data_IF_689645786739
#
_entry.id   IF_689645786739
#
_cell.length_a   1.000
_cell.length_b   1.000
_cell.length_c   1.000
_cell.angle_alpha   90.00
_cell.angle_beta   90.00
_cell.angle_gamma   90.00
#
_symmetry.space_group_name_H-M   'P 1'
#
loop_
_entity.id
_entity.type
_entity.pdbx_description
1 polymer ?
#
# COMPACT_ATOMS: atom_id res chain seq x y z
N UNK A 1 15.08 -9.54 -40.56
CA UNK A 1 16.48 -9.84 -39.69
C UNK A 1 16.42 -8.37 -38.81
N UNK A 2 16.39 -8.78 -37.42
CA UNK A 2 16.59 -7.37 -36.64
C UNK A 2 17.97 -6.96 -36.90
N UNK A 3 18.27 -5.19 -37.23
CA UNK A 3 19.41 -5.05 -37.46
C UNK A 3 20.30 -5.06 -36.22
N UNK A 4 21.29 -5.37 -36.71
CA UNK A 4 22.99 -6.49 -36.01
C UNK A 4 22.94 -4.88 -35.50
N UNK A 5 22.85 -5.23 -34.08
CA UNK A 5 23.06 -4.17 -33.03
C UNK A 5 24.75 -3.95 -33.32
N UNK A 6 25.39 -2.28 -33.13
CA UNK A 6 26.37 -1.96 -33.59
C UNK A 6 27.18 -1.77 -32.41
N UNK A 7 26.77 -1.48 -31.00
CA UNK A 7 26.91 -1.28 -29.75
C UNK A 7 27.84 -1.85 -28.80
N UNK A 8 28.72 -1.83 -28.19
CA UNK A 8 29.61 -2.99 -27.48
C UNK A 8 28.20 -3.41 -26.51
N UNK A 9 28.42 -4.35 -26.00
CA UNK A 9 27.09 -4.74 -24.67
C UNK A 9 27.82 -3.98 -23.32
N UNK A 10 26.50 -3.00 -22.50
CA UNK A 10 26.39 -2.39 -21.18
C UNK A 10 26.46 -3.91 -20.35
N UNK A 11 27.07 -4.31 -19.06
CA UNK A 11 26.54 -4.63 -17.65
C UNK A 11 26.47 -3.26 -16.63
N UNK A 12 25.24 -3.61 -16.33
CA UNK A 12 24.95 -3.17 -15.05
C UNK A 12 25.01 -3.70 -13.76
N UNK A 13 26.08 -2.89 -12.91
CA UNK A 13 26.24 -4.46 -11.79
C UNK A 13 26.21 -3.48 -10.77
N UNK A 14 25.56 -4.57 -9.84
CA UNK A 14 25.27 -4.27 -8.84
C UNK A 14 26.57 -4.15 -7.49
N UNK A 15 26.76 -3.01 -6.72
CA UNK A 15 27.97 -2.84 -6.06
C UNK A 15 28.08 -3.33 -4.60
N UNK A 16 26.92 -3.82 -3.99
CA UNK A 16 26.47 -3.45 -2.39
C UNK A 16 25.81 -2.29 -1.74
N UNK A 17 25.97 -1.75 -0.71
CA UNK A 17 25.79 -0.80 0.22
C UNK A 17 26.79 0.14 0.24
N UNK A 18 28.06 0.30 -0.44
CA UNK A 18 28.38 1.41 -0.79
C UNK A 18 30.22 0.99 -0.22
N UNK A 19 30.09 -0.18 1.06
CA UNK A 19 31.25 -0.51 1.73
C UNK A 19 31.99 -1.46 0.13
N UNK A 20 33.50 -1.12 0.28
CA UNK A 20 34.47 -1.89 -0.62
C UNK A 20 34.49 -3.60 0.21
N UNK A 21 34.17 -3.58 1.15
CA UNK A 21 34.30 -5.38 1.81
C UNK A 21 32.84 -5.75 1.48
N UNK A 22 31.59 -5.66 1.28
CA UNK A 22 30.58 -5.77 0.69
C UNK A 22 30.22 -5.97 -0.50
N UNK A 23 31.22 -5.48 -1.90
CA UNK A 23 30.84 -5.91 -2.81
C UNK A 23 31.34 -7.23 -3.21
N UNK A 24 30.31 -7.84 -4.07
CA UNK A 24 30.02 -9.30 -3.87
C UNK A 24 31.09 -9.74 -4.84
N UNK A 25 31.60 -10.98 -4.86
CA UNK A 25 32.54 -11.58 -5.67
C UNK A 25 32.10 -11.75 -7.38
N UNK A 26 31.01 -11.84 -7.43
CA UNK A 26 30.50 -11.84 -8.76
C UNK A 26 30.18 -10.54 -9.59
N UNK A 27 29.97 -9.20 -8.67
CA UNK A 27 30.32 -8.37 -8.97
C UNK A 27 31.65 -7.70 -9.43
N UNK A 28 32.45 -8.19 -8.54
CA UNK A 28 34.26 -7.94 -8.77
C UNK A 28 34.36 -8.87 -9.88
N UNK A 29 34.11 -9.55 -10.13
CA UNK A 29 34.67 -10.46 -11.80
C UNK A 29 33.93 -9.98 -12.69
N UNK A 30 32.52 -9.43 -12.54
CA UNK A 30 31.83 -8.60 -13.51
C UNK A 30 32.68 -7.51 -13.92
N UNK A 31 33.37 -6.45 -13.24
CA UNK A 31 33.35 -5.47 -13.37
C UNK A 31 34.54 -5.26 -13.65
N UNK A 32 35.88 -6.84 -13.63
CA UNK A 32 37.27 -6.75 -14.12
C UNK A 32 37.08 -7.45 -15.27
N UNK A 33 36.32 -8.02 -15.66
CA UNK A 33 35.66 -8.84 -17.03
C UNK A 33 35.78 -7.62 -18.42
N UNK A 34 35.00 -6.49 -17.88
CA UNK A 34 34.67 -5.42 -18.43
C UNK A 34 36.17 -4.56 -18.24
N UNK A 35 36.62 -4.30 -17.10
CA UNK A 35 37.89 -3.23 -16.94
C UNK A 35 37.79 -1.81 -17.17
N UNK A 36 36.26 -1.63 -17.43
CA UNK A 36 36.08 0.45 -17.41
C UNK A 36 34.42 0.12 -16.46
N UNK A 37 34.57 1.31 -15.77
CA UNK A 37 33.36 1.42 -14.94
C UNK A 37 32.26 2.90 -15.16
N UNK A 38 31.65 2.96 -15.42
CA UNK A 38 30.73 4.24 -14.36
C UNK A 38 29.92 3.89 -13.62
N UNK A 39 30.81 4.53 -12.23
CA UNK A 39 30.10 4.74 -11.01
C UNK A 39 29.00 5.43 -11.35
N UNK A 40 27.79 5.03 -10.52
CA UNK A 40 26.73 5.82 -10.38
C UNK A 40 26.46 5.79 -8.35
N UNK A 41 26.34 7.03 -8.16
CA UNK A 41 26.11 7.68 -6.38
C UNK A 41 27.14 7.10 -5.94
N UNK A 42 27.89 5.72 -6.07
CA UNK A 42 28.91 5.27 -5.57
C UNK A 42 29.67 6.18 -4.81
N UNK A 43 30.45 6.19 -3.42
CA UNK A 43 31.18 6.70 -2.64
C UNK A 43 32.83 6.77 -2.94
N UNK A 44 34.10 7.72 -2.43
CA UNK A 44 35.27 7.91 -3.18
C UNK A 44 35.66 6.75 -3.06
N UNK A 45 35.68 5.95 -1.58
CA UNK A 45 36.02 5.37 -1.21
C UNK A 45 35.87 3.78 -1.80
N UNK A 46 34.70 3.52 -1.92
CA UNK A 46 34.40 2.55 -3.08
C UNK A 46 34.94 2.69 -4.43
N UNK A 47 34.99 3.60 -5.26
CA UNK A 47 35.40 3.88 -6.78
C UNK A 47 37.38 3.78 -6.58
N UNK A 48 37.54 4.06 -5.14
CA UNK A 48 39.54 3.98 -5.21
C UNK A 48 39.54 2.20 -5.19
N UNK A 49 38.94 1.88 -4.18
CA UNK A 49 38.70 0.19 -3.92
C UNK A 49 38.65 -0.54 -5.77
N UNK A 50 37.82 0.37 -6.16
CA UNK A 50 37.89 -0.59 -7.67
C UNK A 50 38.65 -0.14 -8.68
N UNK A 51 38.96 0.94 -8.82
CA UNK A 51 40.59 1.21 -8.98
C UNK A 51 41.68 0.30 -8.39
N UNK A 52 41.88 0.02 -7.62
CA UNK A 52 42.80 -0.68 -7.05
C UNK A 52 42.78 -2.44 -7.62
N UNK A 53 41.52 -2.49 -7.71
CA UNK A 53 41.00 -3.83 -8.56
C UNK A 53 41.82 -4.31 -10.32
N UNK A 54 41.81 -3.45 -10.74
CA UNK A 54 42.17 -2.66 -11.78
C UNK A 54 41.41 -2.40 -12.77
N UNK A 55 40.16 -1.74 -12.64
CA UNK A 55 38.87 -1.57 -13.21
C UNK A 55 39.45 0.45 -13.79
N UNK A 56 39.03 0.65 -14.85
CA UNK A 56 39.29 1.91 -14.81
C UNK A 56 38.14 2.72 -14.90
N UNK A 57 38.04 3.55 -13.62
CA UNK A 57 36.73 4.10 -13.14
C UNK A 57 36.64 5.76 -14.76
N UNK A 58 36.06 5.81 -14.90
CA UNK A 58 35.37 6.94 -15.73
C UNK A 58 34.63 8.02 -14.83
N UNK A 59 35.12 8.90 -14.72
CA UNK A 59 34.86 10.00 -12.89
C UNK A 59 34.09 11.08 -14.35
N UNK A 60 34.32 11.54 -15.09
CA UNK A 60 34.09 12.41 -16.52
C UNK A 60 32.91 12.44 -16.97
N UNK A 61 32.44 10.91 -17.08
CA UNK A 61 31.33 10.21 -17.58
C UNK A 61 29.91 11.02 -16.65
N UNK A 62 29.51 10.87 -15.13
CA UNK A 62 28.52 11.45 -14.51
C UNK A 62 28.78 12.47 -14.51
N UNK A 63 27.71 12.93 -15.40
CA UNK A 63 26.76 14.34 -15.74
C UNK A 63 26.41 14.91 -14.12
N UNK A 64 25.35 14.16 -13.89
CA UNK A 64 24.79 14.44 -12.90
C UNK A 64 24.02 13.21 -11.78
N UNK A 65 24.53 12.84 -10.68
CA UNK A 65 23.79 11.39 -10.32
C UNK A 65 21.83 11.37 -10.13
N UNK A 66 21.49 13.15 -9.82
CA UNK A 66 21.02 13.34 -9.84
C UNK A 66 19.43 12.80 -11.31
N UNK A 67 20.06 12.02 -12.35
CA UNK A 67 20.05 11.91 -13.94
C UNK A 67 19.37 10.54 -13.53
N UNK A 68 19.52 9.74 -12.71
CA UNK A 68 19.24 8.47 -12.36
C UNK A 68 17.77 8.29 -11.18
N UNK A 69 18.17 9.43 -10.77
CA UNK A 69 16.87 9.46 -9.88
C UNK A 69 15.23 10.14 -9.91
N UNK A 70 16.11 11.36 -10.91
CA UNK A 70 15.25 12.26 -11.58
C UNK A 70 15.39 12.86 -12.88
N UNK A 71 15.79 11.84 -13.67
CA UNK A 71 16.21 12.32 -14.65
C UNK A 71 14.76 12.11 -16.20
N UNK A 72 14.85 12.78 -16.53
CA UNK A 72 14.02 13.00 -17.95
C UNK A 72 14.19 11.53 -19.03
N UNK A 73 13.72 11.31 -19.66
CA UNK A 73 13.81 9.85 -21.03
C UNK A 73 15.11 10.97 -21.71
N UNK A 74 15.04 11.82 -22.07
CA UNK A 74 15.92 12.50 -22.90
C UNK A 74 17.32 12.95 -22.11
N UNK A 75 17.27 12.86 -20.62
CA UNK A 75 18.49 13.15 -19.87
C UNK A 75 19.11 11.61 -19.99
N UNK A 76 18.66 10.26 -20.22
CA UNK A 76 19.57 9.47 -19.81
C UNK A 76 19.43 8.64 -21.15
N UNK A 77 18.91 9.28 -22.23
CA UNK A 77 19.22 8.83 -23.87
C UNK A 77 20.49 9.60 -24.00
N UNK A 78 21.09 11.17 -23.49
CA UNK A 78 21.98 11.54 -23.79
C UNK A 78 23.24 11.12 -23.10
N UNK A 79 22.92 10.87 -21.76
CA UNK A 79 24.17 9.99 -20.69
C UNK A 79 24.61 8.18 -21.72
N UNK A 80 23.39 7.48 -22.17
CA UNK A 80 23.48 6.68 -22.87
C UNK A 80 24.46 6.68 -24.37
N UNK A 81 23.88 7.68 -25.28
CA UNK A 81 24.88 8.31 -26.23
C UNK A 81 25.98 8.57 -25.98
N UNK A 82 26.67 9.30 -24.84
CA UNK A 82 27.81 9.80 -24.33
C UNK A 82 28.66 8.22 -23.85
N UNK A 83 28.22 7.33 -23.95
CA UNK A 83 28.85 6.09 -23.47
C UNK A 83 29.86 5.76 -24.41
N UNK A 84 29.95 5.94 -25.58
CA UNK A 84 30.43 5.62 -26.84
C UNK A 84 29.93 4.08 -27.14
N UNK A 85 31.01 3.54 -28.23
CA UNK A 85 30.85 1.68 -28.86
C UNK A 85 31.98 1.19 -27.98
N UNK A 86 32.51 1.09 -27.40
CA UNK A 86 33.12 0.24 -26.05
C UNK A 86 32.32 -0.84 -25.19
N UNK A 87 32.97 -1.53 -24.94
CA UNK A 87 32.43 -2.70 -23.66
C UNK A 87 32.46 -1.47 -22.06
N UNK A 88 31.64 -1.51 -21.80
CA UNK A 88 31.45 -0.98 -20.60
C UNK A 88 30.15 -1.56 -19.36
N UNK A 89 31.20 -1.26 -17.81
CA UNK A 89 30.00 -1.57 -16.99
C UNK A 89 29.84 0.03 -15.98
N UNK A 90 28.16 -0.40 -16.34
CA UNK A 90 27.95 0.62 -15.18
C UNK A 90 27.69 0.45 -13.83
N UNK A 91 28.37 0.67 -12.82
CA UNK A 91 28.14 0.07 -11.25
C UNK A 91 26.72 1.41 -10.57
N UNK A 92 26.21 0.36 -10.00
CA UNK A 92 25.04 1.16 -9.13
C UNK A 92 25.06 0.22 -7.83
N UNK A 93 24.65 1.52 -6.98
CA UNK A 93 25.04 0.81 -5.40
C UNK A 93 23.37 0.03 -5.53
N UNK A 94 24.56 -0.85 -4.49
CA UNK A 94 22.60 -2.04 -3.92
C UNK A 94 22.88 -2.98 -4.98
N UNK A 95 21.60 -3.97 -5.41
CA UNK A 95 21.15 -4.82 -6.28
C UNK A 95 20.28 -3.83 -7.08
N UNK A 96 20.55 -3.97 -8.80
CA UNK A 96 20.06 -2.94 -9.98
C UNK A 96 18.58 -3.29 -9.71
N UNK A 97 18.17 -4.37 -9.49
CA UNK A 97 16.91 -4.53 -9.11
C UNK A 97 16.11 -4.25 -8.76
N UNK A 98 16.39 -4.05 -7.29
CA UNK A 98 15.56 -3.42 -5.91
C UNK A 98 16.42 -1.83 -5.49
N UNK A 99 17.53 -1.49 -5.88
CA UNK A 99 18.01 -0.39 -5.23
C UNK A 99 17.95 0.77 -6.24
N UNK A 100 17.73 0.61 -7.80
CA UNK A 100 18.53 1.47 -8.68
C UNK A 100 16.71 1.96 -9.75
N UNK A 101 16.38 2.92 -8.86
CA UNK A 101 14.98 3.11 -10.00
C UNK A 101 15.16 3.72 -10.73
N UNK A 102 16.28 4.20 -11.32
CA UNK A 102 16.18 4.30 -12.99
C UNK A 102 16.50 3.29 -13.83
N UNK A 103 16.84 2.19 -13.26
CA UNK A 103 17.04 0.95 -14.12
C UNK A 103 16.02 0.62 -15.00
N UNK A 104 14.54 0.85 -15.28
CA UNK A 104 13.61 0.80 -16.35
C UNK A 104 13.93 1.87 -17.40
N UNK A 105 14.27 3.07 -16.93
CA UNK A 105 14.73 4.01 -18.02
C UNK A 105 16.23 4.27 -18.47
N UNK A 106 16.94 3.49 -18.08
CA UNK A 106 18.50 2.95 -18.87
C UNK A 106 17.95 2.22 -19.51
N UNK A 107 17.30 0.74 -19.23
CA UNK A 107 17.13 -0.32 -20.26
C UNK A 107 16.18 0.10 -21.69
N UNK A 108 15.82 1.02 -21.02
CA UNK A 108 14.82 1.34 -22.48
C UNK A 108 15.52 2.10 -23.34
N UNK A 109 16.53 3.22 -22.70
CA UNK A 109 17.51 3.80 -23.46
C UNK A 109 18.51 3.35 -23.89
N UNK A 110 19.46 2.06 -23.29
CA UNK A 110 19.73 0.99 -24.01
C UNK A 110 19.15 0.39 -25.19
N UNK A 111 18.30 -0.30 -25.09
CA UNK A 111 17.47 -0.85 -25.99
C UNK A 111 17.31 0.16 -27.43
N UNK A 112 16.87 1.40 -26.98
CA UNK A 112 16.99 2.39 -28.13
C UNK A 112 18.23 2.79 -29.00
N UNK A 113 19.00 2.84 -28.37
CA UNK A 113 20.34 3.01 -28.69
C UNK A 113 20.83 1.59 -29.54
N UNK A 114 20.31 0.42 -29.42
CA UNK A 114 20.71 -0.59 -29.78
C UNK A 114 22.00 -1.82 -29.17
N UNK A 115 22.21 -0.70 -28.33
CA UNK A 115 23.17 -1.64 -27.09
C UNK A 115 22.78 -2.76 -26.21
N UNK A 116 23.54 -3.82 -25.88
CA UNK A 116 22.95 -5.22 -25.45
C UNK A 116 23.23 -4.87 -23.95
N UNK A 117 22.04 -5.49 -23.44
CA UNK A 117 22.29 -5.04 -21.29
C UNK A 117 22.33 -6.16 -20.61
N UNK A 118 23.43 -6.23 -20.00
CA UNK A 118 23.39 -7.56 -18.83
C UNK A 118 23.05 -6.64 -17.19
N UNK A 119 22.61 -7.62 -16.56
CA UNK A 119 22.45 -7.32 -15.07
C UNK A 119 23.32 -8.40 -14.19
N UNK A 120 23.84 -7.70 -13.77
CA UNK A 120 24.50 -8.36 -12.44
C UNK A 120 24.36 -8.30 -10.92
N UNK A 121 23.19 -8.58 -10.59
CA UNK A 121 22.91 -8.61 -9.28
C UNK A 121 23.61 -8.21 -7.82
N UNK A 122 23.66 -7.19 -7.30
CA UNK A 122 24.59 -6.94 -6.09
C UNK A 122 24.02 -7.31 -4.67
N UNK A 123 24.70 -7.21 -3.95
CA UNK A 123 23.67 -7.22 -2.53
C UNK A 123 23.05 -6.48 -1.99
N UNK A 124 21.30 -6.47 -2.03
CA UNK A 124 20.38 -5.42 -1.96
C UNK A 124 20.86 -4.21 -0.47
N UNK A 125 20.84 -2.86 -0.28
CA UNK A 125 21.41 -2.20 0.56
C UNK A 125 20.69 -2.23 1.85
N UNK A 126 19.34 -2.78 1.47
CA UNK A 126 18.34 -2.80 3.07
C UNK A 126 18.43 -4.43 3.91
N UNK A 127 18.97 -5.33 2.65
CA UNK A 127 19.37 -6.85 3.52
C UNK A 127 20.37 -5.70 4.79
N UNK A 128 21.27 -5.43 4.46
CA UNK A 128 22.57 -4.94 4.66
C UNK A 128 22.23 -4.27 6.14
N UNK A 129 21.68 -3.22 5.99
CA UNK A 129 21.40 -2.27 7.27
C UNK A 129 20.53 -3.03 8.35
N UNK A 130 20.06 -4.08 8.50
CA UNK A 130 19.50 -5.45 9.72
C UNK A 130 20.97 -5.80 10.08
N UNK A 131 22.08 -6.04 9.22
CA UNK A 131 22.87 -6.77 10.01
C UNK A 131 24.02 -6.67 10.48
N UNK A 132 24.85 -5.65 10.08
CA UNK A 132 25.54 -4.66 10.27
C UNK A 132 25.85 -3.31 11.18
N UNK A 133 26.52 -3.09 11.92
CA UNK A 133 26.41 -1.76 12.19
C UNK A 133 27.46 -0.72 11.10
N UNK A 134 27.14 -0.66 10.20
CA UNK A 134 27.84 0.35 9.53
C UNK A 134 27.60 1.94 9.26
N UNK A 135 28.46 2.74 9.49
CA UNK A 135 27.98 3.83 8.96
C UNK A 135 26.85 4.26 8.00
N UNK A 136 25.72 5.17 9.10
CA UNK A 136 25.06 5.54 8.08
C UNK A 136 25.24 5.98 7.01
N UNK A 137 25.11 5.83 5.54
CA UNK A 137 24.26 6.57 4.38
C UNK A 137 23.92 7.73 4.80
N UNK A 138 24.30 8.74 4.62
CA UNK A 138 23.62 9.95 4.70
C UNK A 138 22.49 10.03 3.80
N UNK A 139 21.40 10.52 4.69
CA UNK A 139 20.53 11.06 3.80
C UNK A 139 20.23 12.28 2.98
N UNK A 140 19.06 12.17 1.95
CA UNK A 140 18.90 13.51 1.05
C UNK A 140 18.49 14.46 1.99
N UNK A 141 19.17 15.54 1.83
CA UNK A 141 18.53 16.64 3.06
C UNK A 141 16.96 17.03 2.87
N UNK A 142 16.55 17.14 3.89
CA UNK A 142 15.05 18.07 3.72
C UNK A 142 14.36 18.27 2.87
N UNK A 143 15.00 19.16 2.19
CA UNK A 143 14.50 19.27 0.70
C UNK A 143 14.35 18.46 0.02
N UNK A 144 15.14 17.56 -0.41
CA UNK A 144 15.17 16.32 -1.68
C UNK A 144 14.02 15.84 -1.52
N UNK A 145 13.57 15.48 -2.36
CA UNK A 145 12.46 14.11 -3.01
C UNK A 145 13.53 12.81 -2.41
N UNK A 146 12.68 12.07 -1.51
CA UNK A 146 12.92 10.88 -0.77
C UNK A 146 12.80 9.55 -2.12
N UNK A 147 13.43 8.40 -2.18
CA UNK A 147 13.24 7.30 -2.88
C UNK A 147 12.54 6.23 -1.72
N UNK A 148 11.75 5.15 -2.64
CA UNK A 148 11.71 4.16 -2.04
C UNK A 148 12.83 3.52 -0.91
N UNK A 149 13.93 3.34 -1.40
CA UNK A 149 14.54 2.70 -0.55
C UNK A 149 15.43 3.99 0.74
N UNK A 150 15.16 5.20 0.65
CA UNK A 150 15.67 6.15 1.84
C UNK A 150 14.45 6.16 2.59
N UNK A 151 13.16 5.30 2.29
CA UNK A 151 12.19 5.58 3.30
C UNK A 151 12.62 4.28 4.25
N UNK A 152 13.17 3.47 3.22
CA UNK A 152 13.17 2.05 4.30
C UNK A 152 14.68 2.00 5.45
N UNK A 153 15.30 2.80 4.26
CA UNK A 153 16.78 3.43 5.72
C UNK A 153 16.43 4.23 7.11
N UNK A 154 15.57 5.38 6.69
CA UNK A 154 14.66 6.11 7.70
C UNK A 154 13.92 5.46 8.61
N UNK A 155 13.15 4.07 8.18
CA UNK A 155 12.32 3.66 9.19
C UNK A 155 13.80 2.51 10.15
N UNK A 156 14.55 1.71 9.30
CA UNK A 156 15.74 1.28 10.07
C UNK A 156 16.05 2.05 11.02
N UNK A 157 16.60 3.54 10.74
CA UNK A 157 17.14 4.33 11.88
C UNK A 157 16.41 4.35 12.99
N UNK A 158 15.02 4.81 12.49
CA UNK A 158 14.18 5.18 13.68
C UNK A 158 14.10 4.41 14.56
N UNK A 159 14.04 2.43 14.03
CA UNK A 159 14.36 1.25 15.10
C UNK A 159 15.45 1.34 15.85
N UNK A 160 17.03 1.71 15.59
CA UNK A 160 17.64 1.56 16.14
C UNK A 160 17.96 3.12 17.34
N UNK A 161 17.55 4.22 16.77
CA UNK A 161 17.38 5.43 17.33
C UNK A 161 16.67 6.03 18.25
N UNK A 162 15.14 5.94 17.80
CA UNK A 162 14.01 6.43 18.83
C UNK A 162 13.76 5.58 19.56
N UNK A 163 13.29 6.17 20.69
CA UNK A 163 13.65 4.75 22.04
C UNK A 163 11.78 4.67 21.87
N UNK A 164 11.06 5.10 21.47
CA UNK A 164 9.98 4.56 20.85
C UNK A 164 9.68 3.64 19.85
N UNK A 165 9.93 3.95 19.04
CA UNK A 165 9.90 3.25 17.52
C UNK A 165 10.72 1.93 18.35
N UNK A 166 11.62 1.64 18.66
CA UNK A 166 12.62 0.20 19.39
C UNK A 166 11.61 -0.15 20.35
N UNK A 167 10.70 0.37 20.87
CA UNK A 167 10.14 -0.54 22.04
C UNK A 167 8.65 -1.10 21.21
N UNK A 168 8.48 -0.78 20.32
CA UNK A 168 6.85 -1.16 19.52
C UNK A 168 7.16 -2.66 18.85
N UNK A 169 6.11 -3.13 18.91
CA UNK A 169 5.51 -4.66 18.47
C UNK A 169 4.74 -4.37 17.26
N UNK A 170 4.36 -5.96 16.89
CA UNK A 170 3.24 -6.21 15.71
C UNK A 170 1.89 -5.50 16.24
N UNK A 171 1.91 -5.74 17.58
CA UNK A 171 0.71 -6.20 18.97
C UNK A 171 0.62 -4.54 19.13
N UNK A 172 1.16 -3.78 19.62
CA UNK A 172 1.46 -2.71 19.91
C UNK A 172 1.27 -1.33 18.69
N UNK A 173 1.22 -1.93 17.49
CA UNK A 173 1.25 -0.86 15.94
C UNK A 173 -0.28 -1.28 15.57
N UNK A 174 -1.29 -1.94 15.92
CA UNK A 174 -2.64 -2.15 16.17
C UNK A 174 -3.74 -1.56 16.07
N UNK A 175 -3.24 -0.59 17.06
CA UNK A 175 -4.40 0.39 17.25
C UNK A 175 -4.34 1.83 15.91
N UNK A 176 -2.81 2.08 15.50
CA UNK A 176 -2.04 3.22 14.69
C UNK A 176 -2.80 3.18 13.76
N UNK A 177 -2.44 1.27 13.25
CA UNK A 177 -2.89 0.86 11.67
C UNK A 177 -4.22 1.12 11.28
N UNK A 178 -5.27 0.65 12.42
CA UNK A 178 -6.57 0.64 12.05
C UNK A 178 -7.13 2.47 12.20
N UNK A 179 -6.25 3.12 13.00
CA UNK A 179 -6.40 4.78 13.37
C UNK A 179 -6.23 5.24 11.90
N UNK A 180 -4.76 5.28 11.12
CA UNK A 180 -4.28 5.92 10.15
C UNK A 180 -5.46 4.85 8.62
N UNK A 181 -6.08 4.33 8.70
CA UNK A 181 -6.69 3.51 7.76
C UNK A 181 -8.05 4.35 7.77
N UNK A 182 -8.63 4.51 8.97
CA UNK A 182 -9.95 5.95 8.86
C UNK A 182 -9.55 7.06 8.89
N UNK A 183 -8.27 7.41 8.80
CA UNK A 183 -8.02 8.63 8.28
C UNK A 183 -7.46 8.81 7.11
N UNK A 184 -7.25 7.97 6.19
CA UNK A 184 -7.41 7.78 4.81
C UNK A 184 -9.18 7.86 4.20
N UNK A 185 -9.62 7.55 5.30
CA UNK A 185 -11.42 7.00 4.76
C UNK A 185 -12.23 8.88 4.88
N UNK A 186 -11.64 9.46 6.04
CA UNK A 186 -11.87 11.15 6.50
C UNK A 186 -11.49 11.32 4.94
N UNK A 187 -10.32 11.75 4.71
CA UNK A 187 -9.50 12.26 3.96
C UNK A 187 -9.91 12.30 2.63
N UNK A 188 -10.72 10.68 2.17
CA UNK A 188 -11.23 10.33 0.91
C UNK A 188 -12.87 11.43 1.06
N UNK A 189 -13.60 11.27 1.90
CA UNK A 189 -14.84 11.68 2.18
C UNK A 189 -14.92 13.31 2.25
N UNK A 190 -13.85 13.77 3.10
CA UNK A 190 -13.70 15.07 2.60
C UNK A 190 -13.11 15.77 1.43
N UNK A 191 -12.61 14.83 0.27
CA UNK A 191 -11.95 15.65 -0.91
C UNK A 191 -11.45 16.30 -0.87
N UNK A 192 -10.33 15.86 -0.24
CA UNK A 192 -9.10 16.76 0.50
C UNK A 192 -7.44 16.07 -0.12
N UNK A 193 -7.53 16.14 -1.62
CA UNK A 193 -5.77 15.26 -2.26
C UNK A 193 -4.77 15.84 -1.00
N UNK A 194 -4.70 16.94 -0.77
CA UNK A 194 -3.46 17.18 0.33
C UNK A 194 -3.51 16.04 1.76
N UNK A 195 -4.73 16.32 2.52
CA UNK A 195 -5.06 15.33 3.62
C UNK A 195 -4.88 14.12 3.32
N UNK A 196 -5.20 13.36 2.09
CA UNK A 196 -5.12 11.77 1.52
C UNK A 196 -4.40 11.52 1.43
N UNK A 197 -2.83 12.30 0.87
CA UNK A 197 -1.33 12.47 0.20
C UNK A 197 -0.76 12.11 1.57
N UNK A 198 -1.23 12.89 2.53
CA UNK A 198 -0.37 12.88 4.48
C UNK A 198 -1.31 11.38 5.09
N UNK A 199 -2.23 11.12 4.49
CA UNK A 199 -2.82 9.80 5.08
C UNK A 199 -2.41 8.17 4.46
N UNK A 200 -1.86 8.92 3.19
CA UNK A 200 -1.92 7.47 2.74
C UNK A 200 -0.28 7.17 3.08
N UNK A 201 0.66 8.46 3.14
CA UNK A 201 1.87 8.27 3.91
C UNK A 201 2.03 7.62 4.97
N UNK A 202 0.84 7.88 6.08
CA UNK A 202 0.87 7.36 7.63
C UNK A 202 0.80 5.62 7.52
N UNK A 203 -0.26 5.52 6.30
CA UNK A 203 -1.00 3.95 6.29
C UNK A 203 0.60 3.40 5.61
N UNK A 204 1.13 3.75 4.93
CA UNK A 204 2.37 3.18 3.92
C UNK A 204 3.55 3.55 5.50
N UNK A 205 3.31 3.98 6.20
CA UNK A 205 4.60 4.02 7.58
C UNK A 205 4.31 2.71 8.33
N UNK A 206 2.60 2.39 8.70
CA UNK A 206 2.51 1.19 9.18
C UNK A 206 2.95 -0.16 8.43
N UNK A 207 2.76 0.17 7.27
CA UNK A 207 2.92 -1.43 6.48
C UNK A 207 4.78 -0.94 6.79
N UNK A 208 5.69 -0.49 6.20
CA UNK A 208 7.44 -0.50 6.29
C UNK A 208 7.68 -0.58 7.69
N UNK A 209 6.75 -0.41 8.84
CA UNK A 209 7.38 -0.74 9.90
C UNK A 209 7.00 -1.92 10.66
N UNK A 210 5.70 -2.83 10.39
CA UNK A 210 5.30 -4.27 9.99
C UNK A 210 6.68 -5.08 9.73
N UNK A 211 7.29 -4.50 7.94
CA UNK A 211 7.61 -5.26 7.51
C UNK A 211 9.76 -5.15 8.25
N UNK A 212 9.82 -3.95 8.82
CA UNK A 212 10.99 -3.85 9.38
C UNK A 212 11.06 -4.67 10.52
N UNK A 213 9.82 -4.61 11.43
CA UNK A 213 9.84 -5.64 12.79
C UNK A 213 10.05 -6.92 12.57
N UNK A 214 9.30 -7.95 11.39
CA UNK A 214 9.56 -8.65 10.65
C UNK A 214 11.01 -9.43 10.52
N UNK A 215 11.90 -8.02 9.03
CA UNK A 215 13.14 -8.36 9.12
C UNK A 215 14.18 -8.68 10.22
N UNK A 216 13.78 -7.76 11.37
CA UNK A 216 14.74 -7.55 12.52
C UNK A 216 14.65 -9.02 13.19
N UNK A 217 13.71 -9.90 13.10
CA UNK A 217 13.16 -11.34 13.33
C UNK A 217 13.46 -12.83 11.98
N UNK A 218 13.86 -12.23 11.19
CA UNK A 218 14.32 -13.15 10.14
C UNK A 218 13.16 -13.53 9.16
N UNK A 219 12.14 -13.14 9.52
CA UNK A 219 10.62 -13.53 8.93
C UNK A 219 10.32 -13.52 7.25
N UNK A 220 10.57 -12.14 6.86
CA UNK A 220 10.52 -11.49 5.66
C UNK A 220 10.98 -10.31 5.81
N UNK A 221 11.09 -9.64 4.46
CA UNK A 221 11.49 -8.14 4.24
C UNK A 221 10.24 -7.30 3.48
N UNK A 222 10.20 -6.35 3.63
CA UNK A 222 9.57 -5.36 2.93
C UNK A 222 9.55 -5.47 1.26
N UNK A 223 10.81 -6.24 0.43
CA UNK A 223 10.95 -6.74 -0.66
C UNK A 223 9.76 -7.90 -0.95
N UNK A 224 9.66 -8.91 -0.03
CA UNK A 224 8.74 -10.12 -0.02
C UNK A 224 7.39 -9.62 0.33
N UNK A 225 7.16 -8.52 1.19
CA UNK A 225 5.76 -7.86 1.19
C UNK A 225 5.26 -7.56 -0.39
N UNK A 226 5.98 -6.62 -1.45
CA UNK A 226 5.68 -6.17 -2.68
C UNK A 226 5.81 -6.91 -3.75
N UNK A 227 6.87 -8.00 -3.41
CA UNK A 227 6.56 -9.70 -4.28
C UNK A 227 5.20 -10.40 -4.23
N UNK A 228 5.08 -10.50 -2.95
CA UNK A 228 3.53 -11.25 -2.70
C UNK A 228 2.45 -10.66 -3.04
N UNK A 229 2.98 -9.30 -2.76
CA UNK A 229 1.48 -8.17 -3.70
C UNK A 229 0.74 -7.94 -5.21
N UNK A 230 2.33 -8.24 -5.65
CA UNK A 230 2.95 -7.70 -6.97
C UNK A 230 2.22 -9.32 -7.70
N UNK A 231 2.95 -10.22 -7.27
CA UNK A 231 2.66 -11.49 -7.89
C UNK A 231 1.20 -12.06 -7.72
N UNK A 232 0.21 -11.77 -6.44
CA UNK A 232 -1.05 -12.02 -6.60
C UNK A 232 -1.82 -10.84 -7.62
N UNK A 233 -1.68 -9.62 -7.87
CA UNK A 233 -2.03 -8.89 -8.87
C UNK A 233 -1.83 -9.75 -10.11
N UNK A 234 -0.65 -9.67 -10.82
CA UNK A 234 -0.40 -9.96 -12.13
C UNK A 234 -1.31 -11.84 -12.03
N UNK A 235 -1.03 -12.89 -11.32
CA UNK A 235 -1.56 -13.99 -11.34
C UNK A 235 -3.73 -13.49 -11.43
N UNK A 236 -4.25 -12.74 -10.60
CA UNK A 236 -5.54 -12.39 -10.39
C UNK A 236 -5.69 -11.17 -12.07
N UNK A 237 -5.07 -10.87 -12.61
CA UNK A 237 -5.46 -10.38 -13.96
C UNK A 237 -5.02 -10.70 -15.01
N UNK A 238 -4.86 -12.02 -15.44
CA UNK A 238 -4.53 -12.28 -16.30
C UNK A 238 -5.52 -11.73 -17.83
N UNK A 239 -5.91 -11.04 -17.36
CA UNK A 239 -6.71 -9.97 -19.03
C UNK A 239 -5.88 -8.95 -18.74
N UNK A 240 -5.18 -8.55 -18.39
CA UNK A 240 -4.22 -7.60 -18.26
C UNK A 240 -2.13 -7.53 -18.66
N UNK A 241 -2.14 -8.70 -18.24
CA UNK A 241 -0.83 -9.30 -17.55
C UNK A 241 -0.64 -10.68 -18.93
N UNK A 242 -1.48 -11.29 -19.50
CA UNK A 242 -1.74 -12.74 -20.36
C UNK A 242 -2.63 -12.54 -21.33
N UNK A 243 -2.74 -13.29 -21.88
CA UNK A 243 -3.79 -13.44 -22.71
C UNK A 243 -5.20 -13.68 -22.90
N UNK A 244 -5.71 -13.85 -21.30
CA UNK A 244 -7.48 -13.51 -21.19
C UNK A 244 -8.06 -12.52 -21.73
N UNK A 245 -9.46 -12.88 -22.26
CA UNK A 245 -9.88 -11.86 -23.04
C UNK A 245 -11.04 -11.74 -22.19
N UNK A 246 -12.04 -10.49 -21.85
CA UNK A 246 -13.10 -10.10 -20.79
C UNK A 246 -13.62 -8.95 -21.83
N UNK A 247 -15.16 -9.05 -21.32
CA UNK A 247 -15.63 -8.15 -22.48
C UNK A 247 -16.44 -7.01 -21.19
N UNK A 248 -16.73 -7.77 -19.89
CA UNK A 248 -17.57 -6.84 -18.87
C UNK A 248 -16.66 -6.30 -17.71
N UNK A 249 -17.33 -5.94 -16.63
CA UNK A 249 -16.43 -5.86 -15.03
C UNK A 249 -17.36 -7.41 -14.10
N UNK A 250 -18.27 -7.23 -14.37
CA UNK A 250 -18.73 -8.63 -14.62
C UNK A 250 -17.84 -10.32 -14.46
N UNK A 251 -17.59 -10.14 -16.00
CA UNK A 251 -16.40 -10.97 -16.21
C UNK A 251 -14.54 -11.13 -15.24
N UNK A 252 -14.11 -10.08 -14.97
CA UNK A 252 -13.35 -9.64 -14.02
C UNK A 252 -13.30 -9.93 -12.57
N UNK A 253 -14.90 -9.89 -12.21
CA UNK A 253 -15.16 -10.38 -10.59
C UNK A 253 -15.50 -12.11 -10.95
N UNK A 254 -16.00 -12.34 -11.73
CA UNK A 254 -15.92 -14.16 -11.45
C UNK A 254 -14.90 -14.68 -11.67
N UNK A 255 -13.52 -14.06 -12.89
CA UNK A 255 -12.33 -14.67 -12.95
C UNK A 255 -11.90 -14.57 -11.64
N UNK A 256 -11.65 -13.03 -10.71
CA UNK A 256 -11.28 -13.16 -9.58
C UNK A 256 -11.66 -13.85 -8.76
N UNK A 257 -12.65 -14.27 -8.53
CA UNK A 257 -13.32 -15.21 -7.22
C UNK A 257 -12.33 -16.60 -7.55
N UNK A 258 -13.07 -17.00 -8.80
CA UNK A 258 -12.17 -18.18 -9.18
C UNK A 258 -10.76 -18.30 -9.07
N UNK A 259 -9.88 -17.39 -9.79
CA UNK A 259 -8.65 -17.58 -8.95
C UNK A 259 -7.99 -17.51 -7.78
N UNK A 260 -9.27 -16.53 -7.11
CA UNK A 260 -9.03 -16.57 -5.76
C UNK A 260 -9.04 -18.05 -4.42
N UNK A 261 -10.35 -18.72 -5.59
CA UNK A 261 -10.60 -19.83 -4.73
C UNK A 261 -9.88 -21.11 -4.91
N UNK A 262 -8.95 -20.86 -5.92
CA UNK A 262 -7.53 -21.99 -6.42
C UNK A 262 -6.22 -21.58 -5.76
N UNK A 263 -6.17 -20.80 -4.72
CA UNK A 263 -5.24 -20.19 -3.84
C UNK A 263 -5.07 -21.20 -2.96
N UNK A 264 -3.78 -21.62 -2.57
CA UNK A 264 -3.68 -22.38 -1.33
C UNK A 264 -4.05 -22.40 0.10
N UNK A 265 -4.71 -20.93 0.58
CA UNK A 265 -5.11 -20.30 1.75
C UNK A 265 -6.69 -20.72 1.40
N UNK A 266 -7.41 -21.16 0.14
CA UNK A 266 -8.54 -20.62 0.28
C UNK A 266 -9.02 -22.34 0.31
N UNK A 267 -8.15 -23.37 0.14
CA UNK A 267 -8.16 -24.86 -0.08
C UNK A 267 -8.37 -25.64 1.64
N UNK A 268 -7.54 -24.66 2.69
CA UNK A 268 -7.38 -25.12 4.04
C UNK A 268 -8.91 -24.39 4.78
N UNK A 269 -9.70 -24.12 3.92
CA UNK A 269 -11.21 -23.60 4.66
C UNK A 269 -12.23 -24.49 5.05
N UNK A 270 -12.40 -24.43 6.05
CA UNK A 270 -13.76 -25.69 6.16
C UNK A 270 -14.84 -24.85 6.22
N UNK A 271 -15.38 -23.97 6.43
CA UNK A 271 -16.62 -22.92 6.04
C UNK A 271 -16.21 -21.83 4.82
N UNK A 272 -17.31 -22.19 4.23
CA UNK A 272 -17.31 -21.06 3.21
C UNK A 272 -16.90 -19.28 3.31
N UNK A 273 -17.39 -19.12 5.10
CA UNK A 273 -17.40 -17.69 5.95
C UNK A 273 -16.19 -17.60 6.32
N UNK A 274 -15.12 -18.32 6.25
CA UNK A 274 -13.81 -18.65 6.17
C UNK A 274 -12.98 -17.41 5.73
N UNK A 275 -11.99 -16.64 6.66
CA UNK A 275 -11.23 -15.72 5.85
C UNK A 275 -11.83 -14.37 5.64
N UNK A 276 -12.79 -14.11 6.59
CA UNK A 276 -13.35 -12.90 6.72
C UNK A 276 -13.10 -12.44 7.99
N UNK A 277 -11.93 -11.20 8.02
CA UNK A 277 -11.28 -11.12 9.37
C UNK A 277 -12.26 -10.40 10.61
N UNK A 278 -11.90 -11.08 11.80
CA UNK A 278 -12.95 -10.62 12.87
C UNK A 278 -12.83 -8.88 13.31
N UNK A 279 -11.47 -8.18 13.02
CA UNK A 279 -11.22 -6.96 13.50
C UNK A 279 -12.15 -5.82 12.93
N UNK A 280 -13.33 -6.35 11.14
CA UNK A 280 -13.89 -5.79 10.79
C UNK A 280 -15.05 -5.10 11.78
N UNK A 281 -15.33 -4.03 11.44
CA UNK A 281 -16.53 -3.59 12.21
C UNK A 281 -17.97 -4.13 11.87
N UNK A 282 -19.10 -4.52 12.83
CA UNK A 282 -20.02 -4.95 12.77
C UNK A 282 -21.03 -5.52 11.36
N UNK A 283 -20.84 -3.77 10.94
CA UNK A 283 -21.73 -3.85 9.48
C UNK A 283 -21.07 -4.74 8.37
N UNK A 284 -19.92 -4.12 8.58
CA UNK A 284 -18.92 -4.71 7.24
C UNK A 284 -18.92 -6.21 7.37
N UNK A 285 -18.74 -6.39 8.70
CA UNK A 285 -18.20 -8.44 8.49
C UNK A 285 -19.83 -9.26 8.03
N UNK A 286 -21.05 -8.28 8.53
CA UNK A 286 -22.50 -9.03 8.43
C UNK A 286 -22.50 -9.04 7.00
N UNK A 287 -22.10 -7.69 6.42
CA UNK A 287 -22.53 -7.66 4.78
C UNK A 287 -21.70 -8.43 4.10
N UNK A 288 -20.34 -8.49 4.38
CA UNK A 288 -19.29 -10.17 4.03
C UNK A 288 -19.88 -11.09 4.11
N UNK A 289 -20.77 -11.62 5.47
CA UNK A 289 -21.03 -12.80 5.73
C UNK A 289 -22.16 -12.67 4.22
N UNK A 290 -22.91 -12.40 4.60
CA UNK A 290 -24.44 -12.42 3.75
C UNK A 290 -23.57 -12.33 2.25
N UNK A 291 -22.61 -11.91 1.88
CA UNK A 291 -22.05 -11.99 0.43
C UNK A 291 -21.83 -13.10 -0.21
N UNK A 292 -20.69 -13.92 0.97
CA UNK A 292 -20.83 -15.39 0.70
C UNK A 292 -21.06 -16.21 1.00
N UNK A 293 -22.47 -15.92 1.61
CA UNK A 293 -23.45 -16.88 1.34
C UNK A 293 -24.44 -16.76 0.34
N UNK A 294 -24.84 -15.73 -0.15
CA UNK A 294 -25.30 -15.20 -1.12
C UNK A 294 -24.55 -16.21 -2.72
N UNK A 295 -23.47 -16.05 -2.55
CA UNK A 295 -22.58 -16.90 -3.64
C UNK A 295 -23.07 -18.48 -3.89
N UNK A 296 -23.13 -18.89 -2.81
CA UNK A 296 -23.33 -20.52 -2.68
C UNK A 296 -25.09 -21.01 -2.45
N UNK A 297 -25.93 -19.30 -2.99
CA UNK A 297 -27.50 -19.46 -3.39
C UNK A 297 -28.14 -19.32 -2.50
N UNK A 298 -27.55 -19.02 -0.89
CA UNK A 298 -28.32 -18.98 0.27
C UNK A 298 -28.78 -17.10 0.41
N UNK A 299 -29.50 -17.02 -0.60
CA UNK A 299 -30.03 -15.61 -0.64
C UNK A 299 -31.26 -15.46 -1.05
N UNK A 300 -32.20 -14.61 -0.49
CA UNK A 300 -33.31 -14.09 -1.18
C UNK A 300 -33.38 -13.64 -2.47
N UNK A 301 -34.72 -14.77 -2.71
CA UNK A 301 -34.75 -14.15 -4.56
C UNK A 301 -35.28 -12.74 -4.74
N UNK A 302 -35.94 -11.64 -4.09
CA UNK A 302 -35.93 -9.97 -4.06
C UNK A 302 -36.26 -9.50 -2.98
N UNK A 303 -36.41 -8.45 -3.00
CA UNK A 303 -36.38 -7.50 -2.07
C UNK A 303 -37.30 -7.71 -1.60
N UNK A 304 -38.50 -8.08 -1.84
CA UNK A 304 -39.61 -8.49 -0.73
C UNK A 304 -39.65 -9.51 0.12
N UNK A 305 -38.90 -10.72 0.29
CA UNK A 305 -38.23 -11.61 0.98
C UNK A 305 -37.73 -10.59 2.14
N UNK A 306 -36.69 -10.20 1.50
CA UNK A 306 -36.24 -9.44 2.93
C UNK A 306 -36.47 -8.36 3.70
N UNK A 307 -37.67 -7.77 3.06
CA UNK A 307 -38.51 -6.78 3.92
C UNK A 307 -39.31 -7.82 4.92
N UNK A 308 -40.07 -8.74 4.58
CA UNK A 308 -40.59 -9.48 4.87
C UNK A 308 -39.84 -9.94 6.38
N UNK A 309 -38.78 -10.20 6.14
CA UNK A 309 -37.69 -10.61 7.31
C UNK A 309 -37.48 -9.51 8.10
N UNK A 310 -37.19 -8.41 7.63
CA UNK A 310 -36.91 -7.40 8.78
C UNK A 310 -38.37 -6.88 9.57
N UNK A 311 -39.42 -7.06 8.83
CA UNK A 311 -41.27 -7.23 9.66
C UNK A 311 -41.05 -8.06 10.54
N UNK A 312 -40.36 -9.25 10.44
CA UNK A 312 -40.72 -10.23 11.18
C UNK A 312 -40.04 -10.09 12.79
N UNK A 313 -38.50 -9.69 12.53
CA UNK A 313 -37.52 -9.27 13.84
C UNK A 313 -37.85 -8.34 14.49
N UNK A 314 -38.43 -7.49 13.56
CA UNK A 314 -38.95 -6.10 14.66
C UNK A 314 -40.50 -6.93 14.93
N UNK A 315 -40.65 -7.44 15.22
CA UNK A 315 -42.23 -8.36 15.25
C UNK A 315 -41.78 -8.86 16.58
N UNK A 316 -40.53 -9.88 16.63
CA UNK A 316 -40.07 -10.73 17.36
C UNK A 316 -39.08 -9.98 18.68
N UNK A 317 -38.59 -8.75 17.91
CA UNK A 317 -38.03 -7.99 19.12
C UNK A 317 -38.91 -6.97 20.33
N UNK A 318 -40.55 -6.70 19.76
CA UNK A 318 -41.76 -6.27 20.33
C UNK A 318 -42.18 -7.46 20.96
N UNK A 319 -42.07 -8.47 20.40
CA UNK A 319 -42.31 -9.58 21.77
C UNK A 319 -41.32 -9.78 23.02
N UNK A 320 -40.14 -9.82 22.74
CA UNK A 320 -39.12 -9.64 23.83
C UNK A 320 -39.11 -8.84 25.00
N UNK A 321 -39.40 -7.48 24.05
CA UNK A 321 -39.64 -6.63 24.78
C UNK A 321 -40.96 -6.38 25.94
N UNK A 322 -42.00 -7.30 25.36
CA UNK A 322 -43.50 -7.22 26.21
C UNK A 322 -43.01 -8.29 27.26
N UNK A 323 -42.48 -9.30 26.89
CA UNK A 323 -42.72 -10.42 27.90
C UNK A 323 -41.04 -9.84 29.14
N UNK A 324 -40.28 -9.04 28.60
CA UNK A 324 -39.33 -9.16 29.56
C UNK A 324 -38.18 -9.27 29.74
N UNK A 325 -38.40 -9.97 28.15
CA UNK A 325 -36.80 -10.99 28.13
C UNK A 325 -35.58 -9.74 27.57
N UNK A 326 -34.69 -9.95 28.83
CA UNK A 326 -33.29 -8.97 28.36
C UNK A 326 -32.50 -9.72 27.25
N UNK A 327 -32.50 -11.11 27.33
CA UNK A 327 -31.36 -11.78 26.25
C UNK A 327 -32.33 -11.81 25.05
N UNK A 328 -33.57 -12.16 24.82
CA UNK A 328 -34.26 -12.12 23.64
C UNK A 328 -33.91 -10.73 23.24
N UNK A 329 -34.34 -9.30 23.74
CA UNK A 329 -34.21 -8.34 22.68
C UNK A 329 -32.76 -7.77 22.68
N UNK A 330 -31.44 -8.60 23.29
CA UNK A 330 -30.68 -8.05 22.93
C UNK A 330 -30.33 -9.16 21.38
N UNK A 331 -30.77 -10.63 21.37
CA UNK A 331 -30.40 -11.20 19.95
C UNK A 331 -31.33 -10.62 18.67
N UNK A 332 -32.30 -10.07 19.43
CA UNK A 332 -33.19 -9.87 18.01
C UNK A 332 -32.94 -8.49 17.68
N UNK A 333 -32.24 -7.55 18.50
CA UNK A 333 -31.52 -6.40 18.46
C UNK A 333 -30.68 -6.48 17.20
N UNK A 334 -29.85 -7.98 17.28
CA UNK A 334 -28.67 -8.03 16.55
C UNK A 334 -29.29 -8.45 14.99
N UNK A 335 -30.64 -9.07 15.30
CA UNK A 335 -31.05 -10.22 14.03
C UNK A 335 -31.90 -8.65 13.18
N UNK A 336 -32.42 -7.21 13.85
CA UNK A 336 -33.13 -6.54 13.14
C UNK A 336 -31.59 -5.94 12.42
N UNK A 337 -30.66 -5.39 13.31
CA UNK A 337 -29.68 -4.91 12.57
C UNK A 337 -29.10 -5.60 11.86
N UNK A 338 -28.45 -6.84 12.05
CA UNK A 338 -28.08 -8.11 10.49
C UNK A 338 -29.39 -7.91 9.19
N UNK A 339 -30.43 -8.00 9.62
CA UNK A 339 -31.57 -7.66 8.26
C UNK A 339 -31.59 -6.07 7.68
N UNK A 340 -31.08 -5.30 8.31
CA UNK A 340 -31.18 -4.09 7.96
C UNK A 340 -29.37 -4.15 7.30
N UNK A 341 -28.30 -4.60 7.76
CA UNK A 341 -27.14 -4.74 6.64
C UNK A 341 -27.57 -5.89 4.92
N UNK A 342 -28.63 -6.51 5.15
CA UNK A 342 -29.28 -7.43 4.01
C UNK A 342 -29.64 -6.94 2.85
N UNK A 343 -30.50 -5.78 3.76
CA UNK A 343 -31.33 -4.96 3.13
C UNK A 343 -30.65 -3.76 2.16
N UNK A 344 -29.23 -3.07 2.96
CA UNK A 344 -28.54 -2.70 2.28
C UNK A 344 -28.02 -2.84 1.60
N UNK A 345 -26.65 -4.46 1.61
CA UNK A 345 -26.46 -5.00 0.46
C UNK A 345 -27.51 -5.72 -0.58
N UNK A 346 -28.75 -5.98 -0.50
CA UNK A 346 -29.78 -5.86 -1.90
C UNK A 346 -30.26 -5.23 -2.53
N UNK A 347 -29.76 -3.98 -1.99
CA UNK A 347 -29.79 -2.46 -2.35
C UNK A 347 -28.93 -2.42 -3.20
N UNK A 348 -27.09 -2.61 -3.15
CA UNK A 348 -26.55 -2.29 -3.84
C UNK A 348 -25.65 -1.00 -2.98
N UNK A 349 -25.88 -1.31 -1.23
CA UNK A 349 -25.50 -0.31 -0.77
C UNK A 349 -24.47 -0.66 0.49
N UNK A 350 -23.24 -0.18 0.60
CA UNK A 350 -21.73 -0.08 1.37
C UNK A 350 -22.70 -0.05 2.60
N UNK A 351 -22.74 -1.07 3.66
CA UNK A 351 -23.60 -0.73 5.26
C UNK A 351 -22.75 -0.05 5.81
N UNK A 352 -21.70 -0.07 6.13
CA UNK A 352 -20.29 0.69 7.19
C UNK A 352 -20.22 2.12 6.38
N UNK A 353 -20.57 1.83 5.48
CA UNK A 353 -20.45 3.50 4.44
C UNK A 353 -21.34 4.69 5.02
N UNK A 354 -22.54 3.76 4.63
CA UNK A 354 -23.99 4.26 5.15
C UNK A 354 -23.81 5.08 6.25
N UNK A 355 -23.96 4.08 7.14
CA UNK A 355 -23.73 4.23 8.88
C UNK A 355 -22.91 5.54 9.08
N UNK A 356 -21.57 5.89 8.44
CA UNK A 356 -20.87 6.56 8.49
C UNK A 356 -21.21 8.36 8.20
N UNK A 357 -22.29 7.85 6.81
CA UNK A 357 -22.75 8.69 6.12
C UNK A 357 -23.82 9.62 7.07
N UNK A 358 -24.44 8.88 7.79
CA UNK A 358 -25.37 9.21 8.72
C UNK A 358 -25.25 9.79 10.21
N UNK A 359 -23.91 9.38 10.61
CA UNK A 359 -23.03 9.87 11.83
C UNK A 359 -22.74 11.15 11.36
N UNK A 360 -22.14 11.47 10.30
CA UNK A 360 -21.70 12.88 10.25
C UNK A 360 -22.51 13.64 9.65
N UNK A 361 -23.83 13.73 8.63
CA UNK A 361 -25.12 13.95 8.84
C UNK A 361 -25.14 14.09 10.01
N UNK A 362 -25.38 13.36 11.22
CA UNK A 362 -26.03 14.01 12.54
C UNK A 362 -24.79 14.49 13.08
N UNK A 363 -23.89 14.61 12.93
CA UNK A 363 -22.97 15.73 13.84
C UNK A 363 -23.03 16.68 13.56
N UNK A 364 -22.97 16.86 11.99
CA UNK A 364 -23.04 18.56 11.22
C UNK A 364 -24.07 18.98 11.66
N UNK A 365 -25.26 18.68 11.58
CA UNK A 365 -26.99 18.57 12.19
C UNK A 365 -26.68 19.14 13.50
N UNK A 366 -26.29 18.73 14.64
CA UNK A 366 -26.02 18.58 15.52
C UNK A 366 -25.45 20.06 16.49
N UNK A 367 -23.94 20.02 15.32
CA UNK A 367 -23.22 20.94 15.97
C UNK A 367 -23.74 22.34 15.09
N UNK A 368 -24.83 22.48 14.65
CA UNK A 368 -25.12 23.53 14.16
C UNK A 368 -26.56 23.77 14.79
N UNK A 369 -26.92 23.03 15.33
CA UNK A 369 -28.17 23.38 16.65
C UNK A 369 -27.27 23.77 18.08
N UNK A 370 -25.96 23.40 17.96
CA UNK A 370 -24.84 23.55 19.54
C UNK A 370 -24.75 25.23 18.97
N UNK A 371 -23.81 25.56 18.19
CA UNK A 371 -23.54 26.94 17.40
C UNK A 371 -24.83 28.16 17.48
N UNK A 372 -26.20 27.74 16.98
CA UNK A 372 -27.05 28.26 17.46
C UNK A 372 -27.71 28.65 18.39
N UNK A 373 -27.99 27.91 19.59
CA UNK A 373 -28.09 28.12 20.63
C UNK A 373 -27.63 29.06 21.36
N UNK A 374 -26.21 28.74 21.36
CA UNK A 374 -24.70 29.83 21.57
C UNK A 374 -24.72 31.05 21.28
N UNK A 375 -25.13 31.26 19.48
CA UNK A 375 -25.52 32.60 19.73
C UNK A 375 -26.49 33.20 20.18
N UNK A 376 -27.49 32.62 20.75
CA UNK A 376 -28.62 33.11 21.20
C UNK A 376 -28.51 33.23 22.99
N UNK A 377 -27.01 33.21 23.32
CA UNK A 377 -26.69 32.89 24.68
C UNK A 377 -27.51 31.71 25.71
N UNK A 378 -27.61 30.57 25.31
CA UNK A 378 -28.41 29.38 25.51
C UNK A 378 -27.74 28.66 25.27
N UNK A 379 -27.69 27.13 26.12
CA UNK A 379 -26.81 25.76 26.07
C UNK A 379 -28.17 24.94 25.31
N UNK A 380 -28.03 23.96 24.56
CA UNK A 380 -29.07 23.24 24.22
C UNK A 380 -29.54 22.67 25.38
N UNK A 381 -29.25 22.20 26.47
CA UNK A 381 -29.76 21.85 27.77
C UNK A 381 -30.84 22.94 28.38
N UNK A 382 -30.72 23.63 28.14
CA UNK A 382 -32.07 24.62 28.71
C UNK A 382 -32.75 24.76 27.48
N UNK A 383 -32.69 24.04 26.14
CA UNK A 383 -34.49 24.17 25.79
C UNK A 383 -35.48 22.82 26.04
N UNK A 384 -36.23 23.19 25.73
CA UNK A 384 -37.14 22.46 25.65
C UNK A 384 -37.22 21.12 24.13
N UNK A 385 -37.87 20.34 24.45
CA UNK A 385 -37.60 19.33 23.48
C UNK A 385 -38.38 19.82 21.81
N UNK A 386 -39.19 20.70 22.11
CA UNK A 386 -40.19 21.30 21.31
C UNK A 386 -39.19 22.60 20.42
N UNK A 387 -38.35 23.30 21.22
CA UNK A 387 -37.39 24.50 21.00
C UNK A 387 -36.27 23.24 20.08
N UNK A 388 -35.22 22.09 20.44
CA UNK A 388 -34.45 21.78 19.94
C UNK A 388 -35.11 20.79 18.60
N UNK A 389 -36.42 20.47 18.44
CA UNK A 389 -37.01 19.72 17.51
C UNK A 389 -36.84 21.16 16.12
N UNK A 390 -37.49 22.15 16.64
CA UNK A 390 -37.55 23.25 15.65
C UNK A 390 -36.35 23.81 15.15
N UNK A 391 -34.96 23.67 16.25
CA UNK A 391 -33.34 23.65 15.60
C UNK A 391 -32.90 22.42 14.62
N UNK A 392 -33.75 21.44 15.37
CA UNK A 392 -33.68 20.26 14.49
C UNK A 392 -34.00 20.23 13.12
N UNK A 393 -35.04 20.87 12.51
CA UNK A 393 -35.82 21.37 11.89
C UNK A 393 -34.98 21.87 10.41
N UNK A 394 -34.61 22.79 11.80
CA UNK A 394 -33.95 24.53 10.91
C UNK A 394 -32.44 23.86 10.41
N UNK A 395 -31.61 22.97 11.05
CA UNK A 395 -30.57 22.11 10.68
C UNK A 395 -30.83 21.23 9.85
N UNK A 396 -31.53 20.47 9.65
CA UNK A 396 -31.80 20.04 8.43
C UNK A 396 -31.74 20.29 6.56
N UNK A 397 -32.38 21.94 6.69
CA UNK A 397 -32.15 22.84 5.69
C UNK A 397 -30.92 23.55 5.49
N UNK A 398 -29.99 23.96 6.56
CA UNK A 398 -28.84 24.65 6.53
C UNK A 398 -27.77 24.15 6.85
N UNK A 399 -27.60 22.43 7.31
CA UNK A 399 -26.38 21.86 7.56
C UNK A 399 -26.79 20.71 6.20
N UNK A 400 -27.05 20.51 5.25
CA UNK A 400 -27.29 19.48 4.71
C UNK A 400 -26.12 19.32 3.82
#
# INVERSE_FOLDING_TARGET
>A
MPPISTKAPVRIIGLGPGDPDLVTLGSLEALRAVGRAVLVLAPPELALFIESEGVSVLRDRIADPALFVRGSSDAIDAFVNALGDEELAIGVLGNPLSDFPGLPLLLRALERAGAPSELVPGMPRATLSAAIEMPLVPLPPASAHYSWTDLIEVMARLRRGCPWDREQTHESLVPYLIEEAYEVVDAIEAHSPGDLCEELGDLLLQIVFHAQLATERGKFSIADVVDALANKMIRRHPHVFGDQAVTSVADVWQNWEQLKALEPAAKSRESRLDGIPQGLGALQRGQKMQDKAARVGFDWPDLDGVRAKLAEEVAELERARRDGDALGIREEVGDVIFTVVNLARALGVDAESAMRDANHKFYRRFSYMERRAQSEGRSLGDLSLDELEELWQLAKTQAA
#
